data_IF_428324158458
#
_entry.id   IF_428324158458
#
_cell.length_a   1.000
_cell.length_b   1.000
_cell.length_c   1.000
_cell.angle_alpha   90.00
_cell.angle_beta   90.00
_cell.angle_gamma   90.00
#
_symmetry.space_group_name_H-M   'P 1'
#
loop_
_entity.id
_entity.type
_entity.pdbx_description
1 polymer ?
#
# COMPACT_ATOMS: atom_id res chain seq x y z
N UNK A 1 -42.18 28.79 -6.79
CA UNK A 1 -40.50 28.35 -6.55
C UNK A 1 -40.74 27.18 -7.64
N UNK A 2 -39.32 27.02 -8.27
CA UNK A 2 -39.14 26.40 -9.08
C UNK A 2 -37.78 24.86 -8.68
N UNK A 3 -38.41 23.64 -8.32
CA UNK A 3 -38.13 22.85 -7.44
C UNK A 3 -36.66 22.47 -8.88
N UNK A 4 -35.46 22.70 -8.52
CA UNK A 4 -34.00 22.00 -9.25
C UNK A 4 -34.73 20.58 -9.05
N UNK A 5 -34.72 19.75 -9.71
CA UNK A 5 -34.35 18.45 -10.06
C UNK A 5 -33.01 18.03 -10.52
N UNK A 6 -31.95 18.32 -9.10
CA UNK A 6 -30.34 17.74 -9.37
C UNK A 6 -30.72 16.19 -9.48
N UNK A 7 -30.61 15.43 -10.57
CA UNK A 7 -30.09 13.87 -10.84
C UNK A 7 -28.44 13.90 -10.94
N UNK A 8 -28.02 12.92 -9.64
CA UNK A 8 -26.32 12.87 -9.47
C UNK A 8 -26.00 12.14 -10.86
N UNK A 9 -25.33 12.64 -11.62
CA UNK A 9 -24.15 11.97 -12.40
C UNK A 9 -23.66 10.50 -12.33
N UNK A 10 -24.48 9.42 -12.64
CA UNK A 10 -23.84 8.01 -12.09
C UNK A 10 -22.45 8.64 -12.40
N UNK A 11 -21.18 7.86 -11.51
CA UNK A 11 -19.83 8.14 -11.70
C UNK A 11 -19.63 7.06 -13.07
N UNK A 12 -18.69 7.80 -14.12
CA UNK A 12 -18.13 7.01 -15.30
C UNK A 12 -17.41 6.26 -14.96
N UNK A 13 -17.03 4.78 -15.09
CA UNK A 13 -16.32 4.30 -14.84
C UNK A 13 -15.09 4.58 -15.43
N UNK A 14 -13.93 4.49 -15.34
CA UNK A 14 -12.32 5.29 -16.78
C UNK A 14 -12.16 4.48 -16.88
N UNK A 15 -11.81 3.87 -18.29
CA UNK A 15 -10.96 2.86 -18.68
C UNK A 15 -9.95 3.28 -19.49
N UNK A 16 -8.90 2.82 -19.10
CA UNK A 16 -7.23 3.45 -19.50
C UNK A 16 -6.63 2.15 -20.17
N UNK A 17 -5.52 2.34 -20.71
CA UNK A 17 -4.96 1.53 -21.64
C UNK A 17 -3.14 1.13 -20.93
N UNK A 18 -2.25 0.95 -20.89
CA UNK A 18 -0.93 0.83 -20.94
C UNK A 18 -0.06 1.81 -21.77
N UNK A 19 -0.71 2.62 -22.49
CA UNK A 19 -0.30 3.68 -23.09
C UNK A 19 -0.86 5.29 -22.42
N UNK A 20 -1.82 5.22 -21.40
CA UNK A 20 -2.78 6.70 -21.17
C UNK A 20 -1.55 7.27 -19.54
N UNK A 21 -0.58 6.58 -19.55
CA UNK A 21 0.09 7.33 -18.21
C UNK A 21 1.02 5.85 -17.94
N UNK A 22 2.07 6.64 -17.17
CA UNK A 22 2.99 5.96 -16.61
C UNK A 22 3.34 6.06 -15.46
N UNK A 23 1.71 5.83 -14.28
CA UNK A 23 1.73 5.54 -13.10
C UNK A 23 0.32 5.02 -12.83
N UNK A 24 0.22 4.22 -12.09
CA UNK A 24 -0.60 3.34 -11.74
C UNK A 24 -1.23 2.98 -10.54
N UNK A 25 0.06 4.01 -9.17
CA UNK A 25 -0.10 4.40 -8.05
C UNK A 25 -1.50 4.92 -7.97
N UNK A 26 -2.02 4.33 -6.84
CA UNK A 26 -3.36 5.04 -6.10
C UNK A 26 -4.76 4.67 -7.26
N UNK A 27 -4.50 4.08 -8.23
CA UNK A 27 -5.50 3.81 -9.08
C UNK A 27 -6.16 2.47 -8.46
N UNK A 28 -7.43 1.94 -8.63
CA UNK A 28 -7.80 1.13 -8.31
C UNK A 28 -8.33 0.09 -9.83
N UNK A 29 -7.68 -1.00 -9.95
CA UNK A 29 -8.79 -1.83 -11.07
C UNK A 29 -10.19 -2.81 -10.71
N UNK A 30 -11.27 -2.35 -11.82
CA UNK A 30 -12.42 -3.09 -11.49
C UNK A 30 -12.55 -3.86 -12.60
N UNK A 31 -12.28 -4.31 -13.98
CA UNK A 31 -11.88 -5.16 -14.58
C UNK A 31 -10.52 -4.76 -15.18
N UNK A 32 -10.37 -5.57 -16.40
CA UNK A 32 -9.75 -5.67 -17.44
C UNK A 32 -10.19 -6.24 -18.63
N UNK A 33 -9.98 -6.32 -20.06
CA UNK A 33 -9.85 -6.96 -21.12
C UNK A 33 -8.71 -7.05 -21.69
N UNK A 34 -8.22 -8.01 -22.06
CA UNK A 34 -7.07 -8.97 -22.86
C UNK A 34 -7.78 -9.58 -23.83
N UNK A 35 -7.00 -9.92 -25.17
CA UNK A 35 -7.49 -10.52 -26.00
C UNK A 35 -9.11 -10.80 -26.21
N UNK A 36 -9.88 -9.89 -26.12
CA UNK A 36 -11.68 -9.87 -26.31
C UNK A 36 -12.05 -11.18 -24.85
N UNK A 37 -11.42 -11.21 -23.78
CA UNK A 37 -11.72 -11.81 -22.35
C UNK A 37 -11.87 -10.31 -21.96
N UNK A 38 -12.93 -10.35 -20.90
CA UNK A 38 -13.32 -9.59 -20.01
C UNK A 38 -13.41 -10.49 -18.35
N UNK A 39 -12.22 -9.84 -17.81
CA UNK A 39 -11.75 -10.61 -16.38
C UNK A 39 -12.39 -9.20 -14.93
N UNK A 40 -12.61 -9.80 -14.08
CA UNK A 40 -13.29 -9.12 -13.42
C UNK A 40 -12.07 -8.81 -12.26
N UNK A 41 -11.25 -7.92 -11.94
CA UNK A 41 -9.90 -8.16 -10.84
C UNK A 41 -9.91 -7.50 -9.75
N UNK A 42 -9.83 -7.32 -8.29
CA UNK A 42 -9.66 -6.82 -7.33
C UNK A 42 -8.36 -6.30 -7.25
N UNK A 43 -7.24 -6.38 -7.64
CA UNK A 43 -5.92 -5.74 -7.60
C UNK A 43 -5.09 -5.52 -8.52
N UNK A 44 -4.21 -4.95 -8.94
CA UNK A 44 -3.14 -5.41 -9.78
C UNK A 44 -2.25 -6.51 -10.09
N UNK A 45 -1.96 -6.71 -8.77
CA UNK A 45 -1.58 -8.92 -8.48
C UNK A 45 -1.98 -9.91 -9.78
N UNK A 46 -3.85 -9.42 -9.55
CA UNK A 46 -4.52 -10.35 -10.14
C UNK A 46 -4.29 -10.47 -11.63
N UNK A 47 -4.59 -8.92 -12.51
CA UNK A 47 -4.43 -8.65 -13.87
C UNK A 47 -2.96 -8.96 -13.90
N UNK A 48 -1.56 -8.95 -13.36
CA UNK A 48 -0.43 -9.16 -13.68
C UNK A 48 -0.17 -10.61 -13.39
N UNK A 49 -1.18 -11.58 -12.42
CA UNK A 49 -0.95 -13.09 -12.66
C UNK A 49 -1.75 -13.28 -13.85
N UNK A 50 -2.62 -12.67 -14.18
CA UNK A 50 -3.80 -13.54 -15.83
C UNK A 50 -3.01 -13.42 -16.59
N UNK A 51 -2.05 -12.16 -16.59
CA UNK A 51 -1.25 -11.93 -18.07
C UNK A 51 0.38 -12.85 -18.12
N UNK A 52 0.49 -13.16 -17.23
CA UNK A 52 1.89 -14.34 -17.58
C UNK A 52 1.33 -15.76 -17.55
N UNK A 53 0.14 -15.64 -17.35
CA UNK A 53 -0.07 -17.22 -16.97
C UNK A 53 -1.15 -17.55 -18.41
N UNK A 54 -1.44 -16.26 -19.07
CA UNK A 54 -2.32 -16.03 -20.97
C UNK A 54 -0.81 -16.13 -21.31
N UNK A 55 0.00 -15.74 -21.16
CA UNK A 55 1.23 -15.46 -22.01
C UNK A 55 1.97 -16.62 -22.35
N UNK A 56 2.78 -17.30 -20.68
CA UNK A 56 2.80 -18.57 -20.70
C UNK A 56 1.96 -20.23 -21.56
N UNK A 57 0.61 -19.82 -21.45
CA UNK A 57 -0.45 -20.61 -22.31
C UNK A 57 -0.20 -20.39 -23.75
N UNK A 58 0.10 -19.11 -23.95
CA UNK A 58 0.22 -18.94 -25.79
C UNK A 58 1.89 -19.16 -25.97
N UNK A 59 2.72 -19.07 -25.28
CA UNK A 59 4.53 -19.33 -26.03
C UNK A 59 5.11 -19.83 -24.89
N UNK A 60 4.81 -21.25 -24.39
CA UNK A 60 5.97 -21.15 -23.20
C UNK A 60 7.23 -21.61 -23.74
N UNK A 61 7.90 -21.61 -24.94
CA UNK A 61 9.41 -21.38 -25.76
C UNK A 61 9.68 -19.52 -25.25
N UNK A 62 9.22 -18.94 -25.84
CA UNK A 62 9.70 -17.86 -25.89
C UNK A 62 9.41 -17.43 -24.57
N UNK A 63 8.37 -17.70 -23.45
CA UNK A 63 9.24 -17.37 -21.91
C UNK A 63 9.84 -18.33 -21.28
N UNK A 64 10.50 -19.44 -21.87
CA UNK A 64 11.74 -19.76 -21.78
C UNK A 64 13.05 -18.53 -22.32
N UNK A 65 12.90 -18.60 -23.50
CA UNK A 65 13.49 -17.60 -23.97
C UNK A 65 13.99 -16.42 -23.17
N UNK A 66 12.63 -15.49 -22.72
CA UNK A 66 13.08 -14.24 -21.91
C UNK A 66 13.80 -14.52 -20.74
N UNK A 67 14.04 -15.88 -20.09
CA UNK A 67 14.81 -16.26 -18.80
C UNK A 67 16.42 -16.49 -19.23
N UNK A 68 16.27 -17.09 -20.44
CA UNK A 68 18.15 -17.61 -21.08
C UNK A 68 18.50 -16.19 -21.47
N UNK A 69 17.68 -15.16 -22.02
CA UNK A 69 18.10 -14.00 -22.58
C UNK A 69 17.86 -12.86 -21.88
N UNK A 70 18.23 -12.52 -20.78
CA UNK A 70 17.94 -11.60 -19.67
C UNK A 70 18.70 -9.94 -20.10
N UNK A 71 19.29 -9.97 -21.06
CA UNK A 71 20.20 -9.12 -21.65
C UNK A 71 19.47 -8.16 -22.26
N UNK A 72 18.31 -8.85 -23.36
CA UNK A 72 17.37 -7.63 -24.01
C UNK A 72 15.98 -7.76 -23.15
N UNK A 73 15.73 -8.04 -22.18
CA UNK A 73 15.11 -7.88 -21.41
C UNK A 73 15.16 -7.46 -19.80
N UNK A 74 15.76 -6.17 -19.24
CA UNK A 74 16.58 -6.34 -17.74
C UNK A 74 15.81 -6.22 -17.01
N UNK A 75 14.59 -5.69 -17.27
CA UNK A 75 13.49 -5.80 -16.47
C UNK A 75 12.98 -7.04 -15.57
N UNK A 76 13.09 -7.50 -16.78
CA UNK A 76 12.35 -9.19 -16.67
C UNK A 76 13.30 -10.20 -16.02
N UNK A 77 14.79 -10.15 -15.98
CA UNK A 77 15.93 -10.69 -15.70
C UNK A 77 15.45 -10.82 -13.63
N UNK A 78 14.63 -9.88 -13.16
CA UNK A 78 14.58 -9.92 -12.03
C UNK A 78 12.96 -10.86 -11.71
N UNK A 79 12.29 -10.51 -12.51
CA UNK A 79 11.16 -10.86 -12.34
C UNK A 79 10.47 -12.56 -12.59
N UNK A 80 11.04 -12.91 -14.04
CA UNK A 80 11.57 -14.13 -14.19
C UNK A 80 12.53 -15.45 -14.10
N UNK A 81 12.28 -16.42 -13.29
CA UNK A 81 13.49 -17.05 -12.80
C UNK A 81 12.55 -18.78 -12.95
N UNK A 82 13.36 -19.76 -13.32
CA UNK A 82 13.62 -21.13 -12.98
C UNK A 82 14.15 -21.66 -11.77
N UNK A 83 14.36 -20.60 -11.09
CA UNK A 83 14.21 -21.17 -9.49
C UNK A 83 13.57 -20.20 -8.60
N UNK A 84 12.93 -21.21 -7.88
CA UNK A 84 11.64 -20.23 -7.09
C UNK A 84 12.51 -19.71 -5.44
N UNK A 85 13.76 -20.20 -5.19
CA UNK A 85 14.65 -19.64 -4.51
C UNK A 85 15.37 -18.14 -4.67
N UNK A 86 15.62 -17.96 -6.19
CA UNK A 86 16.36 -16.54 -6.40
C UNK A 86 15.03 -15.39 -6.54
N UNK A 87 13.97 -15.80 -5.45
CA UNK A 87 12.88 -14.52 -5.66
C UNK A 87 12.52 -14.48 -4.54
N UNK A 88 11.39 -13.75 -4.11
CA UNK A 88 10.83 -12.77 -2.53
C UNK A 88 9.71 -13.77 -2.48
N UNK A 89 8.34 -13.23 -3.19
CA UNK A 89 7.63 -13.73 -3.50
C UNK A 89 6.98 -14.69 -4.52
N UNK A 90 7.74 -16.17 -4.94
CA UNK A 90 7.51 -16.92 -6.11
C UNK A 90 6.11 -17.58 -6.27
N UNK A 91 5.73 -17.32 -7.66
CA UNK A 91 4.07 -17.63 -8.35
C UNK A 91 5.09 -18.23 -9.25
N UNK A 92 4.07 -19.93 -9.26
CA UNK A 92 4.31 -20.64 -10.12
C UNK A 92 3.75 -20.58 -11.62
N UNK A 93 4.05 -19.85 -12.65
CA UNK A 93 3.46 -19.42 -13.88
C UNK A 93 3.36 -20.57 -14.58
N UNK A 94 4.17 -22.04 -14.75
CA UNK A 94 4.02 -22.98 -15.36
C UNK A 94 5.25 -24.12 -15.11
N UNK A 95 5.02 -24.65 -15.52
CA UNK A 95 6.80 -25.88 -15.80
C UNK A 95 7.30 -25.63 -14.36
N UNK A 96 8.17 -24.98 -14.36
CA UNK A 96 9.14 -24.81 -13.47
C UNK A 96 9.73 -23.13 -13.56
N UNK A 97 9.03 -22.19 -14.67
CA UNK A 97 9.14 -20.98 -14.51
C UNK A 97 7.91 -20.30 -13.82
N UNK A 98 9.21 -19.40 -12.63
CA UNK A 98 8.22 -19.04 -11.17
C UNK A 98 8.05 -17.16 -11.88
N UNK A 99 7.21 -16.65 -11.50
CA UNK A 99 7.33 -14.98 -11.40
C UNK A 99 7.66 -14.21 -10.26
N UNK A 100 8.30 -13.45 -9.87
CA UNK A 100 8.09 -12.40 -9.04
C UNK A 100 6.96 -11.83 -8.58
N UNK A 101 6.08 -11.68 -7.31
CA UNK A 101 5.37 -11.22 -6.81
C UNK A 101 4.85 -10.12 -5.85
N UNK A 102 5.95 -9.90 -5.30
CA UNK A 102 6.75 -9.11 -5.01
C UNK A 102 7.21 -7.79 -4.84
N UNK A 103 6.51 -6.82 -6.43
CA UNK A 103 6.65 -5.59 -6.36
C UNK A 103 6.03 -4.57 -5.99
N UNK A 104 6.36 -3.50 -6.63
CA UNK A 104 5.10 -2.29 -6.21
C UNK A 104 4.46 -2.32 -7.87
N UNK A 105 3.30 -1.78 -7.36
CA UNK A 105 2.26 -1.57 -8.54
C UNK A 105 2.91 -1.57 -10.05
N UNK A 106 3.65 -0.20 -10.29
CA UNK A 106 4.29 0.05 -11.57
C UNK A 106 5.29 -0.82 -12.16
N UNK A 107 6.20 -1.15 -10.95
CA UNK A 107 6.48 -1.96 -11.54
C UNK A 107 6.45 -3.80 -11.89
N UNK A 108 4.79 -3.95 -11.25
CA UNK A 108 3.95 -5.17 -12.32
C UNK A 108 3.49 -4.87 -13.28
N UNK A 109 3.55 -3.41 -13.48
CA UNK A 109 2.85 -2.58 -14.76
C UNK A 109 3.63 -2.36 -15.43
N UNK A 110 5.46 -1.97 -15.50
CA UNK A 110 6.20 -2.57 -16.52
C UNK A 110 6.50 -3.58 -16.48
N UNK A 111 6.75 -4.59 -15.98
CA UNK A 111 6.53 -6.31 -16.29
C UNK A 111 5.63 -6.22 -17.44
N UNK A 112 4.20 -6.35 -17.02
CA UNK A 112 3.19 -6.10 -17.98
C UNK A 112 3.48 -5.74 -19.37
N UNK A 113 3.47 -4.59 -19.50
CA UNK A 113 4.57 -3.91 -20.68
C UNK A 113 5.78 -4.68 -21.69
N UNK A 114 6.43 -4.83 -20.82
CA UNK A 114 7.48 -5.26 -21.53
C UNK A 114 7.18 -7.08 -22.09
N UNK A 115 6.83 -7.87 -21.23
CA UNK A 115 6.06 -9.31 -21.67
C UNK A 115 5.21 -8.90 -22.73
N UNK A 116 4.36 -8.19 -22.78
CA UNK A 116 3.28 -7.74 -23.96
C UNK A 116 3.94 -7.81 -25.06
N UNK A 117 5.07 -6.77 -25.43
CA UNK A 117 6.12 -6.36 -26.43
C UNK A 117 7.17 -6.86 -26.91
N UNK A 118 7.58 -8.30 -25.99
CA UNK A 118 8.18 -9.12 -26.06
C UNK A 118 7.67 -10.12 -26.67
N UNK A 119 6.05 -10.46 -27.08
CA UNK A 119 5.54 -11.28 -26.98
C UNK A 119 5.02 -10.70 -28.84
N UNK A 120 5.12 -9.41 -29.12
CA UNK A 120 4.20 -8.83 -30.12
C UNK A 120 2.61 -8.53 -29.90
N UNK A 121 2.63 -8.28 -28.88
CA UNK A 121 1.31 -8.10 -28.32
C UNK A 121 0.80 -6.47 -28.33
N UNK A 122 0.04 -5.88 -28.97
CA UNK A 122 -0.16 -4.44 -28.80
C UNK A 122 -0.93 -4.07 -27.42
N UNK A 123 0.07 -2.67 -26.77
CA UNK A 123 -0.24 -2.28 -25.71
C UNK A 123 -1.53 -1.69 -25.17
N UNK A 124 -2.00 -1.17 -26.28
CA UNK A 124 -3.89 -0.85 -26.25
C UNK A 124 -4.53 -2.02 -26.59
N UNK A 125 -4.54 -3.38 -26.12
CA UNK A 125 -5.24 -4.42 -26.84
C UNK A 125 -5.72 -5.01 -24.84
N UNK A 126 -4.99 -4.16 -23.84
CA UNK A 126 -5.05 -3.88 -23.01
C UNK A 126 -5.89 -2.98 -22.25
N UNK A 127 -7.16 -3.13 -21.98
CA UNK A 127 -7.95 -2.62 -21.71
C UNK A 127 -8.24 -2.65 -20.32
N UNK A 128 -8.03 -1.22 -19.24
CA UNK A 128 -8.21 -1.88 -17.65
C UNK A 128 -9.22 -0.59 -17.15
N UNK A 129 -10.24 -1.22 -16.85
CA UNK A 129 -11.07 -0.38 -16.36
C UNK A 129 -11.46 -0.39 -14.69
N UNK A 130 -11.07 1.03 -14.31
CA UNK A 130 -11.02 1.73 -13.07
C UNK A 130 -12.39 1.86 -12.47
N UNK A 131 -12.07 1.43 -11.09
CA UNK A 131 -13.17 1.71 -9.83
C UNK A 131 -13.58 4.01 -9.81
N UNK A 132 -14.54 3.78 -10.38
CA UNK A 132 -15.07 5.20 -10.35
C UNK A 132 -14.77 5.68 -8.51
N UNK A 133 -13.77 6.95 -8.10
CA UNK A 133 -13.95 6.89 -6.63
C UNK A 133 -15.17 7.75 -6.09
N UNK A 134 -16.53 6.56 -5.68
CA UNK A 134 -16.54 6.50 -4.26
C UNK A 134 -17.52 6.09 -3.53
N UNK A 135 -17.45 6.72 -2.59
CA UNK A 135 -17.94 6.10 -1.15
C UNK A 135 -18.37 5.04 -0.96
N UNK A 136 -18.24 3.95 -0.22
CA UNK A 136 -19.30 2.96 0.50
C UNK A 136 -18.83 2.30 1.74
N UNK A 137 -19.08 2.19 2.76
CA UNK A 137 -19.08 1.59 4.22
C UNK A 137 -19.18 0.13 3.80
N UNK A 138 -18.51 -0.58 4.32
CA UNK A 138 -19.04 -2.38 4.07
C UNK A 138 -20.02 -2.86 5.00
N UNK A 139 -20.87 -3.31 4.90
CA UNK A 139 -21.56 -4.34 5.50
C UNK A 139 -20.74 -5.83 6.09
N UNK A 140 -21.30 -6.08 7.16
CA UNK A 140 -20.89 -7.31 8.17
C UNK A 140 -21.10 -8.75 7.29
N UNK A 141 -20.23 -9.65 7.53
CA UNK A 141 -20.58 -11.02 7.91
C UNK A 141 -19.33 -12.22 7.73
N UNK A 142 -19.65 -13.36 8.46
CA UNK A 142 -18.81 -13.95 9.15
C UNK A 142 -18.32 -15.01 8.49
N UNK A 143 -17.06 -15.56 9.55
CA UNK A 143 -16.12 -16.77 9.61
C UNK A 143 -16.33 -17.99 8.91
N UNK A 144 -15.14 -18.37 8.48
CA UNK A 144 -14.89 -19.93 9.09
C UNK A 144 -14.19 -20.85 8.14
N UNK A 145 -12.89 -21.49 9.15
CA UNK A 145 -11.81 -22.18 8.44
C UNK A 145 -10.29 -22.34 8.61
N UNK A 146 -9.79 -23.57 9.63
CA UNK A 146 -8.83 -23.53 9.96
C UNK A 146 -8.01 -23.93 9.96
N UNK A 147 -6.15 -23.85 10.03
CA UNK A 147 -4.96 -24.31 10.17
C UNK A 147 -3.84 -24.37 9.72
N UNK A 148 -4.53 -24.59 8.32
CA UNK A 148 -3.12 -24.65 7.11
C UNK A 148 -2.96 -23.43 6.49
N UNK A 149 -3.98 -22.21 6.33
CA UNK A 149 -4.10 -20.78 6.08
C UNK A 149 -3.16 -19.89 6.88
N UNK A 150 -2.75 -20.85 8.04
CA UNK A 150 -2.14 -19.39 8.94
C UNK A 150 -0.80 -19.24 8.94
N UNK A 151 -0.38 -20.10 8.29
CA UNK A 151 1.14 -19.70 7.48
C UNK A 151 1.06 -18.95 6.04
N UNK A 152 0.55 -19.39 5.55
CA UNK A 152 0.07 -18.16 4.14
C UNK A 152 -0.84 -17.31 4.38
N UNK A 153 -1.72 -16.97 5.09
CA UNK A 153 -1.95 -15.62 5.63
C UNK A 153 -0.86 -15.21 6.46
N UNK A 154 0.41 -15.60 7.64
CA UNK A 154 0.94 -14.86 8.39
C UNK A 154 1.81 -14.18 7.29
N UNK A 155 2.21 -14.72 5.98
CA UNK A 155 3.30 -14.42 4.98
C UNK A 155 2.34 -13.18 4.15
N UNK A 156 1.13 -13.47 3.85
CA UNK A 156 0.27 -12.57 3.00
C UNK A 156 -0.22 -11.34 4.02
N UNK A 157 0.10 -11.62 5.31
CA UNK A 157 0.18 -10.90 5.98
C UNK A 157 1.76 -9.49 6.00
N UNK A 158 2.47 -10.16 6.54
CA UNK A 158 3.93 -9.68 5.76
C UNK A 158 3.61 -9.06 4.71
N UNK A 159 3.29 -9.89 3.53
CA UNK A 159 3.77 -8.94 2.23
C UNK A 159 2.87 -8.08 2.16
N UNK A 160 1.53 -8.14 2.67
CA UNK A 160 0.58 -6.83 2.89
C UNK A 160 1.40 -5.67 3.38
N UNK A 161 1.77 -5.68 4.33
CA UNK A 161 2.60 -4.28 5.25
C UNK A 161 3.43 -4.56 4.44
N UNK A 162 4.83 -4.88 3.98
CA UNK A 162 5.39 -4.34 3.35
C UNK A 162 5.06 -3.86 1.91
N UNK A 163 4.06 -3.67 1.60
CA UNK A 163 3.52 -3.12 0.10
C UNK A 163 3.06 -1.64 0.39
N UNK A 164 1.85 -2.15 1.60
CA UNK A 164 1.61 -0.64 2.16
C UNK A 164 2.65 0.44 2.59
N UNK A 165 4.17 0.11 3.32
CA UNK A 165 4.74 1.04 3.35
C UNK A 165 5.76 1.13 2.70
N UNK A 166 6.21 0.23 2.05
CA UNK A 166 6.53 0.62 0.45
C UNK A 166 5.94 1.94 -0.25
N UNK A 167 4.51 2.10 -0.33
CA UNK A 167 3.54 2.61 -1.29
C UNK A 167 4.08 4.24 -0.09
N UNK A 168 3.41 4.05 1.56
CA UNK A 168 3.59 5.17 2.31
C UNK A 168 4.97 5.66 2.24
N UNK A 169 6.24 5.19 1.98
CA UNK A 169 7.10 5.93 2.69
C UNK A 169 7.80 6.36 1.10
N UNK A 170 7.54 5.76 -0.14
CA UNK A 170 7.36 6.82 -1.38
C UNK A 170 7.03 8.47 -1.45
N UNK A 171 5.38 8.10 -1.54
CA UNK A 171 4.72 9.25 -0.76
C UNK A 171 5.56 10.18 -0.23
N UNK A 172 5.46 9.62 1.25
CA UNK A 172 6.48 10.52 2.22
C UNK A 172 7.62 11.31 1.92
N UNK A 173 8.12 10.34 0.62
CA UNK A 173 9.53 10.90 0.36
C UNK A 173 9.46 11.80 -0.74
N UNK A 174 8.42 11.93 -1.40
CA UNK A 174 7.97 12.85 -2.35
C UNK A 174 7.27 14.47 -1.55
N UNK A 175 7.03 14.75 -0.29
CA UNK A 175 6.62 15.37 0.47
C UNK A 175 8.27 16.26 1.33
N UNK A 176 8.84 14.74 1.41
CA UNK A 176 10.39 15.52 2.58
C UNK A 176 11.22 14.70 2.25
N UNK A 177 12.21 15.20 1.93
CA UNK A 177 13.29 14.54 1.62
C UNK A 177 14.55 14.00 3.13
N UNK A 178 13.70 14.07 4.24
CA UNK A 178 14.10 13.71 5.51
C UNK A 178 14.21 11.98 5.55
N UNK A 179 13.30 11.69 4.86
CA UNK A 179 12.98 10.03 4.79
C UNK A 179 13.27 9.18 3.69
N UNK A 180 13.81 9.79 3.13
CA UNK A 180 14.23 9.30 1.42
C UNK A 180 14.99 7.60 1.75
N UNK A 181 15.90 7.11 2.71
CA UNK A 181 16.65 6.23 3.44
C UNK A 181 15.65 5.13 3.74
N UNK A 182 14.42 5.34 4.56
CA UNK A 182 13.70 4.02 5.52
C UNK A 182 13.51 3.46 4.64
N UNK A 183 13.48 1.90 5.00
CA UNK A 183 13.03 0.78 4.25
C UNK A 183 11.53 0.66 4.78
N UNK A 184 10.67 -0.22 4.09
CA UNK A 184 9.30 -0.73 4.78
C UNK A 184 10.23 -2.09 5.65
N UNK A 185 8.60 -2.29 6.28
CA UNK A 185 8.51 -3.38 7.28
C UNK A 185 7.46 -4.33 7.31
N UNK A 186 7.63 -5.62 7.72
CA UNK A 186 6.22 -6.41 7.97
C UNK A 186 5.66 -5.89 9.22
N UNK A 187 5.75 -5.49 10.05
CA UNK A 187 5.40 -4.59 11.29
C UNK A 187 4.18 -4.16 10.86
N UNK A 188 3.12 -4.22 11.66
CA UNK A 188 1.63 -3.12 11.58
C UNK A 188 1.83 -1.78 12.39
N UNK A 189 2.99 -1.56 12.60
CA UNK A 189 3.53 -0.11 12.36
C UNK A 189 5.08 0.39 12.21
N UNK A 190 5.23 1.39 12.22
CA UNK A 190 6.77 2.06 11.46
C UNK A 190 7.14 2.91 12.60
N UNK A 191 8.09 3.28 13.27
CA UNK A 191 8.54 4.25 13.70
C UNK A 191 9.65 5.01 13.07
N UNK A 192 9.55 6.28 13.48
CA UNK A 192 10.22 7.18 13.18
C UNK A 192 10.96 8.07 14.03
N UNK A 193 12.51 8.10 14.22
CA UNK A 193 13.09 8.76 15.16
C UNK A 193 12.70 10.06 15.60
N UNK A 194 12.40 10.71 16.54
CA UNK A 194 12.03 11.95 17.00
C UNK A 194 13.49 13.52 17.43
N UNK A 195 14.83 12.45 17.16
CA UNK A 195 15.97 13.46 17.54
C UNK A 195 16.29 12.89 18.99
N UNK A 196 15.57 13.10 20.16
CA UNK A 196 16.13 12.34 21.81
C UNK A 196 15.28 10.53 21.22
N UNK A 197 16.27 10.37 22.28
CA UNK A 197 16.55 8.80 22.66
C UNK A 197 15.10 8.30 22.98
N UNK A 198 14.40 7.53 23.05
CA UNK A 198 12.86 7.13 23.57
C UNK A 198 11.46 7.76 22.83
N UNK A 199 12.05 8.79 22.27
CA UNK A 199 10.93 9.57 22.22
C UNK A 199 10.95 8.86 20.49
N UNK A 200 9.32 9.36 19.41
CA UNK A 200 9.17 8.41 18.29
C UNK A 200 7.75 9.15 17.85
N UNK A 201 8.00 9.78 16.50
CA UNK A 201 6.73 9.62 15.64
C UNK A 201 6.50 8.47 15.06
N UNK A 202 5.27 8.30 14.99
CA UNK A 202 5.21 6.43 14.00
C UNK A 202 3.74 6.52 13.33
N UNK A 203 3.55 5.54 12.38
CA UNK A 203 2.48 5.22 11.89
C UNK A 203 2.18 3.95 12.43
N UNK A 204 0.71 3.47 12.84
CA UNK A 204 0.16 2.25 12.60
C UNK A 204 -1.05 1.86 11.56
N UNK A 205 -1.27 0.66 10.68
CA UNK A 205 -2.21 0.43 10.26
C UNK A 205 -3.05 -0.92 10.78
N UNK A 206 -4.23 -1.11 10.91
CA UNK A 206 -5.00 -2.55 11.37
C UNK A 206 -6.11 -2.79 10.09
N UNK A 207 -6.96 -3.67 10.71
CA UNK A 207 -7.96 -3.87 9.97
C UNK A 207 -9.27 -2.72 10.17
N UNK A 208 -9.25 -1.59 11.18
CA UNK A 208 -10.41 -0.78 11.47
C UNK A 208 -9.82 0.31 11.44
N UNK A 209 -8.24 0.83 11.64
CA UNK A 209 -7.82 2.02 11.17
C UNK A 209 -6.57 2.49 10.95
N UNK A 210 -6.43 3.67 10.74
CA UNK A 210 -4.86 3.69 10.79
C UNK A 210 -4.40 5.15 11.54
N UNK A 211 -3.55 4.90 11.92
CA UNK A 211 -2.83 6.22 13.23
C UNK A 211 -1.72 6.81 12.84
N UNK A 212 -1.46 7.94 13.36
CA UNK A 212 0.06 8.68 13.28
C UNK A 212 -0.13 9.11 14.56
N UNK A 213 1.30 8.87 15.56
CA UNK A 213 1.62 9.24 16.87
C UNK A 213 2.87 9.33 17.29
N UNK A 214 2.65 10.43 18.20
CA UNK A 214 3.98 10.47 18.99
C UNK A 214 3.96 9.65 20.08
N UNK A 215 5.14 8.94 20.44
CA UNK A 215 5.40 7.98 21.32
C UNK A 215 6.99 8.52 22.79
N UNK A 216 6.76 8.26 24.08
CA UNK A 216 7.41 8.49 24.72
C UNK A 216 7.44 7.44 25.45
N UNK A 217 8.64 6.39 25.55
CA UNK A 217 8.69 5.28 26.04
C UNK A 217 10.42 4.89 25.98
N UNK A 218 11.12 5.86 26.79
CA UNK A 218 12.03 5.75 27.38
C UNK A 218 12.31 4.79 28.53
N UNK A 219 13.06 4.30 29.02
CA UNK A 219 13.08 2.99 29.55
C UNK A 219 13.05 3.69 31.26
N UNK A 220 12.73 4.64 31.44
CA UNK A 220 12.13 5.20 33.27
C UNK A 220 10.69 5.51 32.57
N UNK A 221 10.15 5.02 33.07
CA UNK A 221 8.03 5.10 33.33
C UNK A 221 7.82 6.60 33.35
N UNK A 222 8.50 7.19 34.67
CA UNK A 222 7.68 8.67 34.87
C UNK A 222 8.85 9.64 34.28
N UNK A 223 9.78 9.68 33.76
CA UNK A 223 10.31 10.54 32.51
C UNK A 223 8.92 10.53 31.35
N UNK A 224 8.87 9.66 31.11
CA UNK A 224 7.79 9.73 29.93
C UNK A 224 6.13 10.06 30.28
N UNK A 225 5.71 10.34 31.69
CA UNK A 225 4.70 10.58 32.13
C UNK A 225 5.33 12.38 32.55
N UNK A 226 6.48 13.07 33.04
CA UNK A 226 6.36 14.18 32.95
C UNK A 226 6.52 14.52 31.31
N UNK A 227 7.33 14.21 30.65
CA UNK A 227 7.68 14.57 29.20
C UNK A 227 5.55 14.37 28.48
N UNK A 228 4.78 13.65 28.94
CA UNK A 228 3.76 14.00 28.30
C UNK A 228 2.69 15.10 29.21
N UNK A 229 2.92 15.40 30.38
CA UNK A 229 2.24 16.38 30.93
C UNK A 229 2.52 17.64 30.94
N UNK A 230 4.57 17.89 30.58
CA UNK A 230 4.52 19.21 29.92
C UNK A 230 4.39 19.42 28.21
N UNK A 231 3.99 18.60 27.75
CA UNK A 231 3.15 18.23 26.56
C UNK A 231 1.70 18.59 26.19
N UNK A 232 0.78 18.17 27.62
CA UNK A 232 -0.43 18.42 27.62
C UNK A 232 -0.66 19.53 28.36
N UNK A 233 0.18 20.56 28.95
CA UNK A 233 0.38 21.60 29.17
C UNK A 233 -0.08 22.41 28.47
N UNK A 234 0.99 22.30 27.29
CA UNK A 234 0.86 23.52 25.92
C UNK A 234 -0.52 22.65 24.82
N UNK A 235 -1.47 21.72 25.08
CA UNK A 235 -2.22 20.99 24.43
C UNK A 235 -2.85 22.11 23.56
N UNK A 236 -3.62 23.20 23.72
CA UNK A 236 -4.15 24.17 22.96
C UNK A 236 -3.53 24.91 21.92
N UNK A 237 -2.22 24.99 22.75
CA UNK A 237 -0.59 25.55 21.91
C UNK A 237 -0.74 24.27 20.38
N UNK A 238 -0.31 23.92 20.83
CA UNK A 238 -0.32 22.23 19.95
C UNK A 238 -1.48 21.79 19.06
N UNK A 239 -2.46 21.63 19.62
CA UNK A 239 -3.73 21.29 18.44
C UNK A 239 -4.05 22.35 17.50
N UNK A 240 -3.57 23.51 17.92
CA UNK A 240 -3.50 25.06 16.80
C UNK A 240 -2.71 25.22 16.14
N UNK A 241 -1.71 24.26 16.45
CA UNK A 241 -0.73 24.59 15.47
C UNK A 241 -0.42 23.29 14.75
N UNK A 242 -0.99 21.72 14.79
CA UNK A 242 -1.76 20.70 14.55
C UNK A 242 -2.44 20.89 13.30
N UNK A 243 -3.82 21.63 13.40
CA UNK A 243 -5.18 22.04 13.06
C UNK A 243 -5.54 20.99 12.82
N UNK A 244 -6.20 20.27 14.04
CA UNK A 244 -6.60 19.04 14.40
C UNK A 244 -7.08 18.81 16.14
N UNK A 245 -8.02 18.65 16.60
CA UNK A 245 -7.80 17.87 18.01
C UNK A 245 -6.74 16.40 17.70
N UNK A 246 -6.42 16.22 19.04
CA UNK A 246 -5.25 14.93 19.22
C UNK A 246 -6.07 14.38 20.52
N UNK A 247 -5.82 13.01 20.40
CA UNK A 247 -5.99 11.90 21.30
C UNK A 247 -4.89 11.97 22.07
N UNK A 248 -4.94 12.32 23.25
CA UNK A 248 -3.91 12.27 24.73
C UNK A 248 -3.71 11.88 25.20
N UNK A 249 -3.58 10.20 25.14
CA UNK A 249 -3.45 9.01 26.14
C UNK A 249 -1.86 9.15 26.99
N UNK A 250 -2.50 9.08 28.22
CA UNK A 250 -1.14 9.33 29.05
C UNK A 250 -0.42 8.30 29.66
N UNK A 251 -1.58 7.09 29.75
CA UNK A 251 -1.36 5.14 29.55
C UNK A 251 -0.85 5.14 31.44
N UNK A 252 -1.49 5.60 32.45
CA UNK A 252 -0.95 5.89 33.99
C UNK A 252 -0.29 4.17 34.11
N UNK A 253 -1.06 3.11 33.79
CA UNK A 253 -0.64 1.80 33.60
C UNK A 253 0.24 0.91 32.85
N UNK A 254 1.12 1.87 31.95
CA UNK A 254 1.96 1.60 31.05
C UNK A 254 2.93 2.13 31.22
N UNK A 255 4.10 1.82 30.69
CA UNK A 255 5.57 2.65 30.57
C UNK A 255 5.49 3.84 29.53
N UNK A 256 4.71 3.65 28.49
CA UNK A 256 4.66 4.67 27.29
C UNK A 256 3.92 5.54 27.90
N UNK A 257 3.54 6.65 27.06
CA UNK A 257 2.69 7.84 26.37
C UNK A 257 2.61 7.80 25.56
N UNK A 258 1.02 8.29 24.85
CA UNK A 258 1.17 8.16 23.49
C UNK A 258 -0.07 9.70 22.85
N UNK A 259 0.36 10.46 22.12
CA UNK A 259 -0.57 11.62 21.69
C UNK A 259 -0.50 10.70 20.32
N UNK A 260 -1.85 10.91 19.34
CA UNK A 260 -2.16 10.25 18.16
C UNK A 260 -3.37 11.19 17.91
N UNK A 261 -3.49 10.44 16.65
CA UNK A 261 -4.56 11.36 15.69
C UNK A 261 -4.76 9.69 15.16
N UNK A 262 -6.20 9.52 14.34
CA UNK A 262 -6.57 8.26 14.35
C UNK A 262 -7.63 8.92 12.57
N UNK A 263 -7.24 7.72 11.63
CA UNK A 263 -8.48 7.57 10.54
C UNK A 263 -9.34 6.36 11.08
N UNK A 264 -10.13 6.58 11.31
CA UNK A 264 -11.06 4.96 11.25
C UNK A 264 -11.41 4.57 10.18
N UNK A 265 -11.99 3.60 10.21
CA UNK A 265 -13.08 2.82 8.80
C UNK A 265 -11.90 2.43 8.12
N UNK A 266 -10.18 2.28 8.39
CA UNK A 266 -9.50 1.66 6.91
C UNK A 266 -9.27 0.53 7.82
N UNK A 267 -9.33 -0.58 6.35
CA UNK A 267 -8.63 -2.19 6.42
C UNK A 267 -7.43 -1.74 5.63
N UNK A 268 -6.19 -2.20 6.20
CA UNK A 268 -5.24 -2.98 5.40
C UNK A 268 -5.39 -4.11 4.64
N UNK A 269 -6.67 -4.70 4.54
CA UNK A 269 -6.92 -5.63 3.34
C UNK A 269 -7.55 -5.08 2.13
N UNK A 270 -8.09 -3.86 2.50
CA UNK A 270 -8.48 -3.23 1.63
C UNK A 270 -7.50 -2.21 0.83
N UNK A 271 -7.07 -2.46 -0.19
CA UNK A 271 -5.60 -1.75 -0.93
C UNK A 271 -6.79 -0.23 -1.68
N UNK A 272 -7.80 -0.50 -1.55
CA UNK A 272 -8.93 0.75 -2.49
C UNK A 272 -8.55 1.96 -1.12
N UNK A 273 -8.64 1.39 0.22
CA UNK A 273 -8.29 2.87 1.05
C UNK A 273 -6.97 3.17 1.83
N UNK A 274 -5.65 2.25 1.44
CA UNK A 274 -4.43 3.11 1.12
C UNK A 274 -4.28 4.41 0.78
N UNK A 275 -4.96 4.81 -0.45
CA UNK A 275 -4.76 6.19 -0.65
C UNK A 275 -4.36 7.02 0.21
N UNK A 276 -6.28 7.13 0.98
CA UNK A 276 -6.54 8.05 2.07
C UNK A 276 -5.93 7.81 3.24
N UNK A 277 -5.65 6.40 3.41
CA UNK A 277 -4.78 6.09 4.65
C UNK A 277 -3.30 7.01 4.81
N UNK A 278 -2.81 6.83 3.40
CA UNK A 278 -1.37 7.26 3.41
C UNK A 278 -1.37 8.76 3.26
N UNK A 279 -2.37 9.30 2.33
CA UNK A 279 -2.69 10.87 2.51
C UNK A 279 -2.64 11.53 3.77
N UNK A 280 -3.70 10.74 4.38
CA UNK A 280 -3.87 11.45 6.07
C UNK A 280 -2.52 10.64 6.79
N UNK A 281 -1.65 9.98 6.81
CA UNK A 281 -0.50 9.56 7.32
C UNK A 281 0.46 10.58 7.65
N UNK A 282 1.08 10.66 5.92
CA UNK A 282 2.32 11.16 5.67
C UNK A 282 1.71 13.07 5.86
N UNK A 283 0.44 13.39 5.50
CA UNK A 283 0.16 14.96 5.63
C UNK A 283 0.25 15.06 7.32
N UNK A 284 0.13 14.29 8.08
CA UNK A 284 -0.26 14.35 9.93
C UNK A 284 0.93 14.50 10.24
N UNK A 285 2.14 13.11 9.86
CA UNK A 285 3.63 13.37 10.02
C UNK A 285 4.00 14.44 10.30
N UNK A 286 3.62 15.18 9.08
CA UNK A 286 4.82 16.51 8.71
C UNK A 286 3.82 17.45 9.90
N UNK A 287 2.81 17.61 10.09
CA UNK A 287 1.65 18.57 10.96
C UNK A 287 2.41 18.15 12.22
N UNK A 288 2.33 16.79 12.31
CA UNK A 288 2.81 16.67 14.57
C UNK A 288 4.18 17.02 14.48
N UNK A 289 5.48 16.46 13.34
CA UNK A 289 6.99 16.91 13.80
C UNK A 289 7.16 18.67 13.45
N UNK A 290 5.83 19.20 13.40
CA UNK A 290 5.99 20.79 13.19
C UNK A 290 5.09 21.04 14.13
N UNK A 291 4.28 20.64 15.13
CA UNK A 291 3.50 21.28 16.08
C UNK A 291 4.36 20.42 17.39
N UNK A 292 4.94 19.47 17.49
CA UNK A 292 5.57 18.61 18.51
C UNK A 292 7.24 18.40 17.93
N UNK A 293 7.56 19.62 18.98
CA UNK A 293 9.16 19.51 18.64
C UNK A 293 9.56 19.53 19.97
N UNK A 294 10.38 18.08 20.20
CA UNK A 294 10.77 17.41 21.35
C UNK A 294 12.46 18.33 22.30
#
# INVERSE_FOLDING_TARGET
>A
MIASTFTPSRPVDETITLLDGDTFTFRQIQSFEFKGIENSAKSWKELYEYILKTLYEQDPGLMTTLIQEPEQYPTLKVILSFSRQTLRSPMLVGDSIYAETNLDTNRKMQAVRDLLEAYGEDLSGLAITLKSSKSHLPADDEDTGDSVDRALEENASDELFLDFWSQTLEHLSSLTSQFGHLQPTSDSWKNFGAGLSGLAYGFSISQKDCAVYFIMQRPDKDENKSAFDYLAARRAEIESTFGSKLEWNRLDQKKSSIIVIRLGSVDIRQESQWPAAIDFMTNNLIRMQQSISP
#
